data_IF_003771521898
#
_entry.id   IF_003771521898
#
_cell.length_a   1.000
_cell.length_b   1.000
_cell.length_c   1.000
_cell.angle_alpha   90.00
_cell.angle_beta   90.00
_cell.angle_gamma   90.00
#
_symmetry.space_group_name_H-M   'P 1'
#
loop_
_entity.id
_entity.type
_entity.pdbx_description
1 polymer ?
#
# COMPACT_ATOMS: atom_id res chain seq x y z
N UNK A 1 4.96 -18.99 17.97
CA UNK A 1 5.21 -19.31 16.52
C UNK A 1 4.29 -18.35 16.01
N UNK A 2 4.70 -16.90 15.31
CA UNK A 2 3.37 -16.05 14.77
C UNK A 2 2.69 -16.64 14.33
N UNK A 3 1.81 -16.27 14.18
CA UNK A 3 0.41 -16.28 13.31
C UNK A 3 0.72 -15.43 11.99
N UNK A 4 0.39 -16.01 10.83
CA UNK A 4 0.48 -16.01 9.33
C UNK A 4 -1.26 -15.67 8.63
N UNK A 5 -0.86 -14.68 8.20
CA UNK A 5 -2.62 -14.32 7.55
C UNK A 5 -2.21 -14.87 5.95
N UNK A 6 -4.03 -15.05 5.55
CA UNK A 6 -4.39 -16.00 4.12
C UNK A 6 -3.46 -15.02 3.43
N UNK A 7 -3.07 -13.91 3.03
CA UNK A 7 -2.40 -13.05 1.78
C UNK A 7 -0.70 -13.85 1.47
N UNK A 8 -0.31 -13.64 2.94
CA UNK A 8 0.96 -14.46 3.21
C UNK A 8 0.90 -15.85 2.50
N UNK A 9 0.16 -16.73 3.07
CA UNK A 9 0.13 -17.99 2.88
C UNK A 9 -0.06 -18.14 1.30
N UNK A 10 -0.82 -17.52 0.59
CA UNK A 10 -1.06 -17.87 -0.85
C UNK A 10 0.29 -17.06 -1.53
N UNK A 11 0.68 -16.29 -1.10
CA UNK A 11 1.77 -15.64 -1.18
C UNK A 11 2.79 -16.13 -1.76
N UNK A 12 3.74 -16.99 -0.35
CA UNK A 12 4.77 -18.13 -0.70
C UNK A 12 3.92 -19.66 -0.92
N UNK A 13 2.62 -19.51 -1.43
CA UNK A 13 2.13 -20.35 -1.80
C UNK A 13 2.42 -20.46 -3.44
N UNK A 14 1.79 -19.52 -3.97
CA UNK A 14 2.22 -19.54 -5.47
C UNK A 14 3.93 -19.24 -5.61
N UNK A 15 4.65 -18.37 -4.99
CA UNK A 15 6.10 -18.68 -5.28
C UNK A 15 6.69 -19.83 -5.13
N UNK A 16 6.36 -20.93 -4.25
CA UNK A 16 6.77 -21.88 -3.91
C UNK A 16 6.43 -22.91 -5.09
N UNK A 17 5.25 -22.68 -5.79
CA UNK A 17 4.51 -23.33 -6.99
C UNK A 17 5.45 -22.49 -8.61
N UNK A 18 5.55 -21.38 -8.68
CA UNK A 18 6.47 -21.53 -9.69
C UNK A 18 7.70 -21.89 -9.23
N UNK A 19 8.67 -21.87 -8.42
CA UNK A 19 9.74 -22.51 -8.21
C UNK A 19 9.61 -24.07 -8.65
N UNK A 20 8.70 -24.93 -8.48
CA UNK A 20 8.32 -25.94 -8.26
C UNK A 20 8.35 -26.57 -10.60
N UNK A 21 7.42 -25.06 -10.97
CA UNK A 21 7.62 -25.35 -12.33
C UNK A 21 8.94 -24.90 -13.09
N UNK A 22 9.75 -24.11 -12.40
CA UNK A 22 10.77 -23.68 -13.44
C UNK A 22 11.87 -24.77 -12.76
N UNK A 23 11.79 -25.57 -11.72
CA UNK A 23 12.68 -26.77 -11.93
C UNK A 23 13.72 -26.64 -10.72
N UNK A 24 13.30 -25.57 -10.00
CA UNK A 24 14.20 -24.93 -8.72
C UNK A 24 14.05 -25.54 -7.52
N UNK A 25 12.83 -26.07 -7.00
CA UNK A 25 12.17 -26.91 -5.84
C UNK A 25 11.67 -27.68 -6.13
N UNK A 26 11.83 -28.72 -5.55
CA UNK A 26 11.37 -30.41 -5.54
C UNK A 26 9.52 -30.67 -5.38
N UNK A 27 9.23 -31.55 -6.04
CA UNK A 27 7.33 -31.12 -6.03
C UNK A 27 7.22 -32.04 -4.36
N UNK A 28 7.82 -32.40 -3.97
CA UNK A 28 7.55 -33.22 -2.66
C UNK A 28 7.60 -32.31 -1.48
N UNK A 29 8.43 -30.96 -1.40
CA UNK A 29 8.43 -29.96 -0.47
C UNK A 29 6.91 -29.52 -0.06
N UNK A 30 6.35 -29.70 -1.30
CA UNK A 30 5.10 -28.72 -1.81
C UNK A 30 4.37 -28.59 -0.24
N UNK A 31 3.73 -30.01 -0.62
CA UNK A 31 2.46 -30.69 0.36
C UNK A 31 3.25 -30.88 2.01
N UNK A 32 4.13 -30.87 2.10
CA UNK A 32 4.62 -30.50 3.49
C UNK A 32 4.96 -29.33 4.08
N UNK A 33 5.15 -28.45 3.12
CA UNK A 33 5.27 -27.00 3.42
C UNK A 33 3.92 -26.78 3.67
N UNK A 34 2.83 -26.80 3.18
CA UNK A 34 1.26 -26.74 3.48
C UNK A 34 1.01 -26.82 4.77
N UNK A 35 1.17 -28.15 4.82
CA UNK A 35 0.60 -29.26 6.56
C UNK A 35 0.95 -28.54 7.36
N UNK A 36 2.42 -27.62 7.20
CA UNK A 36 3.15 -27.26 8.41
C UNK A 36 2.34 -25.91 8.30
N UNK A 37 2.52 -24.87 7.71
CA UNK A 37 2.19 -23.31 7.72
C UNK A 37 0.63 -23.43 7.80
N UNK A 38 -0.07 -24.08 7.34
CA UNK A 38 -2.31 -24.41 7.37
C UNK A 38 -1.99 -24.12 9.13
N UNK A 39 -1.09 -24.95 10.09
CA UNK A 39 -1.53 -24.52 11.65
C UNK A 39 -1.14 -23.47 11.55
N UNK A 40 -0.50 -22.53 11.57
CA UNK A 40 0.12 -21.11 11.78
C UNK A 40 -1.14 -20.38 11.28
N UNK A 41 -1.70 -20.65 10.45
CA UNK A 41 -2.80 -19.89 9.79
C UNK A 41 -4.21 -19.35 10.71
N UNK A 42 -3.91 -18.16 10.84
CA UNK A 42 -4.51 -17.40 11.90
C UNK A 42 -5.64 -15.98 11.24
N UNK A 43 -6.56 -15.78 10.48
CA UNK A 43 -6.64 -14.06 9.93
C UNK A 43 -8.41 -13.95 9.86
N UNK A 44 -8.85 -13.16 10.69
CA UNK A 44 -9.93 -12.99 10.21
C UNK A 44 -10.90 -12.86 9.43
N UNK A 45 -10.12 -13.00 7.74
CA UNK A 45 -10.68 -13.58 6.44
C UNK A 45 -11.48 -15.07 6.23
N UNK A 46 -11.37 -15.58 7.28
CA UNK A 46 -11.54 -16.81 7.99
C UNK A 46 -12.61 -17.08 8.63
N UNK A 47 -12.79 -16.18 9.02
CA UNK A 47 -14.62 -15.85 9.90
C UNK A 47 -15.42 -16.26 9.00
N UNK A 48 -15.31 -15.93 7.53
CA UNK A 48 -16.54 -15.85 6.03
C UNK A 48 -15.89 -17.51 6.03
N UNK A 49 -17.56 -17.56 6.03
CA UNK A 49 -17.32 -19.95 6.17
C UNK A 49 -17.14 -19.67 4.20
N UNK A 50 -17.48 -18.62 3.22
CA UNK A 50 -17.06 -19.34 2.06
C UNK A 50 -15.56 -19.08 2.03
N UNK A 51 -15.14 -17.73 2.22
CA UNK A 51 -13.45 -17.65 1.91
C UNK A 51 -12.79 -19.01 2.54
N UNK A 52 -12.79 -19.56 3.67
CA UNK A 52 -12.53 -20.88 4.02
C UNK A 52 -12.96 -21.94 3.42
N UNK A 53 -13.97 -22.22 2.97
CA UNK A 53 -14.01 -23.46 2.26
C UNK A 53 -13.54 -23.54 0.94
N UNK A 54 -13.47 -22.01 0.09
CA UNK A 54 -12.46 -22.02 -0.92
C UNK A 54 -11.08 -22.25 -1.00
N UNK A 55 -10.68 -21.72 0.39
CA UNK A 55 -9.58 -22.00 0.63
C UNK A 55 -8.55 -23.51 0.68
N UNK A 56 -9.97 -24.20 1.71
CA UNK A 56 -9.60 -26.07 1.47
C UNK A 56 -10.05 -26.74 0.47
N UNK A 57 -10.91 -25.93 -0.44
CA UNK A 57 -10.41 -26.15 -1.46
C UNK A 57 -9.34 -26.54 -2.17
N UNK A 58 -8.75 -25.15 -2.27
CA UNK A 58 -7.17 -25.35 -3.13
C UNK A 58 -6.48 -25.70 -2.48
N UNK A 59 -6.62 -25.95 -1.03
CA UNK A 59 -5.61 -26.54 -0.21
C UNK A 59 -5.79 -28.31 -0.82
N UNK A 60 -6.81 -28.57 -0.77
CA UNK A 60 -7.05 -30.04 -1.02
C UNK A 60 -6.67 -30.82 -2.64
N UNK A 61 -7.27 -29.54 -3.48
CA UNK A 61 -6.71 -29.87 -4.71
C UNK A 61 -5.03 -29.66 -5.06
N UNK A 62 -4.21 -29.46 -4.35
CA UNK A 62 -2.73 -29.49 -4.41
C UNK A 62 -1.81 -30.66 -3.26
N UNK A 63 -2.85 -31.14 -2.26
CA UNK A 63 -2.20 -32.41 -1.69
C UNK A 63 -1.91 -33.90 -2.86
N UNK A 64 -2.98 -34.12 -3.58
CA UNK A 64 -2.52 -35.16 -4.35
C UNK A 64 -1.31 -35.10 -5.40
N UNK A 65 -0.67 -34.03 -5.53
CA UNK A 65 0.11 -33.54 -6.61
C UNK A 65 1.50 -34.64 -6.45
N UNK A 66 1.93 -34.69 -5.30
CA UNK A 66 3.27 -35.69 -5.06
C UNK A 66 2.96 -37.06 -5.83
N UNK A 67 1.42 -37.69 -5.90
CA UNK A 67 1.67 -38.88 -6.05
C UNK A 67 1.24 -39.02 -8.09
N UNK A 68 1.47 -37.94 -8.40
CA UNK A 68 0.61 -38.29 -9.71
C UNK A 68 1.92 -38.13 -10.58
N UNK A 69 1.78 -38.60 -11.82
CA UNK A 69 2.91 -38.00 -13.00
C UNK A 69 2.94 -36.90 -13.15
N UNK A 70 4.80 -36.73 -13.47
CA UNK A 70 5.26 -35.36 -13.46
C UNK A 70 4.24 -34.44 -14.42
N UNK A 71 3.71 -34.96 -15.45
CA UNK A 71 3.20 -33.90 -16.57
C UNK A 71 1.44 -33.67 -15.61
N UNK A 72 1.12 -34.65 -15.51
CA UNK A 72 -0.24 -34.24 -14.79
C UNK A 72 -0.18 -33.24 -13.30
N UNK A 73 1.07 -33.29 -12.68
CA UNK A 73 1.10 -32.60 -11.51
C UNK A 73 1.42 -31.41 -11.94
N UNK A 74 2.66 -30.89 -12.27
CA UNK A 74 2.64 -29.88 -13.61
C UNK A 74 1.99 -28.92 -13.62
N UNK A 75 0.51 -29.76 -14.56
CA UNK A 75 -0.47 -29.20 -15.23
C UNK A 75 -1.41 -28.75 -14.04
N UNK A 76 -1.48 -29.50 -12.99
CA UNK A 76 -2.21 -29.19 -11.33
C UNK A 76 -1.67 -27.72 -11.01
N UNK A 77 -0.23 -27.77 -10.89
CA UNK A 77 -0.01 -26.39 -10.41
C UNK A 77 -0.34 -25.12 -11.30
N UNK A 78 -0.12 -25.40 -12.25
CA UNK A 78 -0.66 -24.30 -13.15
C UNK A 78 -1.84 -23.65 -13.05
N UNK A 79 -3.05 -25.37 -12.99
CA UNK A 79 -4.17 -24.35 -12.50
C UNK A 79 -4.52 -23.93 -11.37
N UNK A 80 -3.62 -24.24 -10.04
CA UNK A 80 -3.64 -24.07 -8.77
C UNK A 80 -3.31 -22.60 -8.64
N UNK A 81 -2.37 -21.76 -9.87
CA UNK A 81 -2.29 -20.57 -9.94
C UNK A 81 -3.60 -19.81 -10.62
N UNK A 82 -4.46 -20.03 -11.05
CA UNK A 82 -5.16 -19.60 -11.37
C UNK A 82 -6.53 -19.39 -10.29
N UNK A 83 -6.45 -20.76 -9.18
CA UNK A 83 -7.24 -20.32 -8.52
C UNK A 83 -6.92 -19.48 -7.23
N UNK A 84 -5.82 -19.26 -7.03
CA UNK A 84 -5.29 -18.45 -5.96
C UNK A 84 -5.64 -17.40 -6.43
N UNK A 85 -5.47 -16.54 -7.93
CA UNK A 85 -5.85 -15.50 -8.75
C UNK A 85 -7.14 -15.10 -8.24
N UNK A 86 -8.21 -16.57 -8.73
CA UNK A 86 -9.57 -16.30 -8.23
C UNK A 86 -9.81 -15.95 -6.71
N UNK A 87 -9.19 -16.70 -5.90
CA UNK A 87 -9.21 -16.32 -4.79
C UNK A 87 -9.10 -14.72 -4.01
N UNK A 88 -8.32 -14.14 -4.21
CA UNK A 88 -7.80 -12.56 -4.57
C UNK A 88 -8.78 -11.79 -4.99
N UNK A 89 -9.51 -11.81 -5.88
CA UNK A 89 -10.56 -11.36 -6.60
C UNK A 89 -11.74 -11.60 -5.87
N UNK A 90 -12.09 -12.56 -5.41
CA UNK A 90 -13.23 -12.32 -4.71
C UNK A 90 -13.03 -12.27 -3.20
N UNK A 91 -12.26 -12.39 -2.54
CA UNK A 91 -11.97 -12.23 -1.07
C UNK A 91 -10.78 -11.52 -0.48
N UNK A 92 -9.89 -10.27 -1.42
CA UNK A 92 -8.86 -9.47 -0.69
C UNK A 92 -9.46 -8.27 -0.95
N UNK A 93 -10.54 -7.78 -1.39
CA UNK A 93 -10.69 -6.75 -2.06
C UNK A 93 -12.15 -5.95 -1.24
N UNK A 94 -12.03 -5.08 -0.56
CA UNK A 94 -13.17 -4.25 0.00
C UNK A 94 -13.55 -3.50 -0.61
N UNK A 95 -15.09 -3.72 -1.39
CA UNK A 95 -15.57 -2.52 -2.96
C UNK A 95 -16.41 -1.75 -2.01
N UNK A 96 -16.30 -0.14 -2.66
CA UNK A 96 -17.52 0.66 -2.06
C UNK A 96 -18.78 0.16 -1.93
N UNK A 97 -19.81 0.92 -1.37
CA UNK A 97 -21.08 0.12 -1.51
C UNK A 97 -22.02 1.46 -2.61
N UNK A 98 -22.19 1.33 -3.89
CA UNK A 98 -23.06 2.21 -4.90
C UNK A 98 -23.98 2.94 -4.16
N UNK A 99 -24.75 2.36 -3.25
CA UNK A 99 -25.85 2.59 -2.57
C UNK A 99 -25.74 4.23 -1.82
N UNK A 100 -24.77 4.06 -1.46
CA UNK A 100 -23.88 5.08 -0.90
C UNK A 100 -23.32 6.82 -1.05
N UNK A 101 -23.27 6.24 -2.59
CA UNK A 101 -22.34 7.57 -3.45
C UNK A 101 -23.12 8.89 -3.47
N UNK A 102 -22.90 9.68 -3.46
CA UNK A 102 -22.30 11.27 -3.85
C UNK A 102 -21.70 11.69 -4.25
N UNK A 103 -22.23 13.05 -4.90
CA UNK A 103 -20.92 13.83 -5.65
C UNK A 103 -20.02 13.75 -4.68
N UNK A 104 -18.85 13.89 -5.69
CA UNK A 104 -17.45 14.10 -5.08
C UNK A 104 -17.34 15.90 -4.83
N UNK A 105 -18.11 16.70 -5.73
CA UNK A 105 -18.13 18.10 -5.59
C UNK A 105 -18.61 19.20 -4.55
N UNK A 106 -19.50 18.02 -3.90
CA UNK A 106 -20.10 18.43 -2.52
C UNK A 106 -19.02 19.25 -1.52
N UNK A 107 -19.33 20.43 -0.99
CA UNK A 107 -18.99 21.12 0.24
C UNK A 107 -18.38 19.80 1.25
N UNK A 108 -17.25 20.11 1.91
CA UNK A 108 -16.76 19.19 3.09
C UNK A 108 -18.10 19.38 4.40
N UNK A 109 -18.67 20.38 4.26
CA UNK A 109 -19.83 20.46 5.14
C UNK A 109 -20.95 19.54 4.97
N UNK A 110 -21.07 18.77 3.89
CA UNK A 110 -22.14 17.85 3.77
C UNK A 110 -21.54 16.58 3.53
N UNK A 111 -20.22 16.21 4.29
CA UNK A 111 -19.70 15.28 5.00
C UNK A 111 -20.68 15.01 6.50
N UNK A 112 -20.49 13.26 6.29
CA UNK A 112 -21.76 13.21 7.98
C UNK A 112 -20.61 12.92 8.65
N UNK A 113 -20.63 13.54 9.67
CA UNK A 113 -19.98 13.67 10.81
C UNK A 113 -18.99 14.96 11.43
N UNK A 114 -18.87 15.95 10.08
CA UNK A 114 -18.89 17.14 10.35
C UNK A 114 -19.38 18.28 10.05
N UNK A 115 -18.83 19.31 11.45
CA UNK A 115 -20.03 19.54 12.35
C UNK A 115 -19.54 21.25 11.91
N UNK A 116 -19.33 22.84 11.96
CA UNK A 116 -18.48 23.84 12.03
C UNK A 116 -17.50 23.80 12.69
N UNK A 117 -16.89 23.34 13.78
CA UNK A 117 -16.01 22.89 14.71
C UNK A 117 -15.11 22.23 13.36
N UNK A 118 -15.05 21.31 12.84
CA UNK A 118 -14.39 20.43 12.59
C UNK A 118 -13.83 20.54 10.98
N UNK A 119 -15.42 21.50 10.19
CA UNK A 119 -15.13 22.21 8.94
C UNK A 119 -14.18 22.82 8.81
N UNK A 120 -14.06 23.88 9.68
CA UNK A 120 -12.73 24.69 9.78
C UNK A 120 -11.59 23.95 10.30
N UNK A 121 -11.63 22.91 10.88
CA UNK A 121 -10.19 22.01 10.73
C UNK A 121 -9.52 21.36 9.18
N UNK A 122 -10.95 20.44 9.06
CA UNK A 122 -10.83 20.36 7.56
C UNK A 122 -10.37 21.43 6.17
N UNK A 123 -10.87 22.24 6.58
CA UNK A 123 -10.36 23.62 5.60
C UNK A 123 -8.61 24.12 6.00
N UNK A 124 -8.42 23.46 7.45
CA UNK A 124 -6.72 24.18 7.40
C UNK A 124 -6.04 23.06 6.80
N UNK A 125 -6.38 21.94 6.66
CA UNK A 125 -5.57 20.34 5.87
C UNK A 125 -6.11 20.81 4.08
N UNK A 126 -6.58 22.13 3.48
CA UNK A 126 -6.92 22.11 2.33
C UNK A 126 -8.13 21.18 2.11
N UNK A 127 -8.96 20.59 2.89
CA UNK A 127 -9.94 19.71 2.48
C UNK A 127 -11.09 20.58 2.29
N UNK A 128 -11.68 21.25 1.38
CA UNK A 128 -13.01 21.91 1.06
C UNK A 128 -14.15 20.69 0.78
N UNK A 129 -13.56 19.93 -0.13
CA UNK A 129 -14.89 19.29 -0.56
C UNK A 129 -14.59 17.75 -0.43
N UNK A 130 -15.70 17.15 -0.88
CA UNK A 130 -15.80 15.29 -0.34
C UNK A 130 -14.82 14.74 -1.61
N UNK A 131 -14.41 15.30 -2.65
CA UNK A 131 -13.55 14.75 -3.63
C UNK A 131 -12.09 14.91 -3.07
N UNK A 132 -11.68 16.09 -2.17
CA UNK A 132 -10.50 16.61 -1.29
C UNK A 132 -10.15 15.75 -0.48
N UNK A 133 -11.43 14.84 0.16
CA UNK A 133 -11.33 14.00 1.57
C UNK A 133 -11.32 13.03 0.95
N UNK A 134 -11.13 12.52 -0.19
CA UNK A 134 -11.13 10.51 -0.55
C UNK A 134 -9.38 11.08 -1.17
N UNK A 135 -9.10 12.18 -1.63
CA UNK A 135 -8.08 12.50 -2.10
C UNK A 135 -7.11 12.80 -0.97
N UNK A 136 -7.15 13.03 -0.28
CA UNK A 136 -5.91 12.54 1.12
C UNK A 136 -5.75 11.36 1.68
N UNK A 137 -4.81 11.38 0.86
CA UNK A 137 -4.42 9.50 1.46
C UNK A 137 -3.47 9.54 2.75
N UNK A 138 -3.66 8.23 3.16
CA UNK A 138 -2.83 7.80 4.08
C UNK A 138 -2.04 8.14 4.07
N UNK A 139 -0.51 8.26 5.30
CA UNK A 139 0.83 8.13 4.95
C UNK A 139 1.58 6.74 5.09
N UNK A 140 0.72 6.26 6.36
CA UNK A 140 1.47 5.07 6.32
C UNK A 140 -0.20 4.06 6.85
N UNK A 141 0.18 2.76 7.31
CA UNK A 141 -0.94 2.04 7.64
C UNK A 141 -0.50 0.87 8.58
N UNK A 142 -1.69 0.93 9.69
CA UNK A 142 -1.03 -0.11 11.13
C UNK A 142 -2.06 -1.43 10.86
N UNK A 143 -1.48 -2.72 10.32
CA UNK A 143 -2.15 -3.21 10.64
C UNK A 143 -2.26 -4.22 11.78
N UNK A 144 -3.81 -4.66 12.03
CA UNK A 144 -4.05 -5.15 13.75
C UNK A 144 -4.85 -6.51 13.07
N UNK A 145 -4.58 -7.40 12.25
CA UNK A 145 -5.49 -8.44 11.69
C UNK A 145 -4.07 -9.46 12.46
N UNK A 146 -2.97 -9.28 12.84
CA UNK A 146 -1.91 -10.05 13.69
C UNK A 146 -2.10 -10.55 14.88
N UNK A 147 -2.86 -11.21 15.50
CA UNK A 147 -3.21 -11.05 16.78
C UNK A 147 -1.81 -12.14 17.48
N UNK A 148 -1.37 -10.80 17.99
CA UNK A 148 0.05 -11.73 18.98
C UNK A 148 -0.73 -11.85 20.10
N UNK A 149 -0.33 -13.69 20.62
CA UNK A 149 -0.64 -14.33 22.05
C UNK A 149 0.37 -13.22 22.94
N UNK A 150 0.06 -13.16 24.36
CA UNK A 150 0.46 -12.33 25.52
C UNK A 150 1.99 -13.02 25.86
N UNK A 151 2.23 -14.68 25.55
CA UNK A 151 3.35 -15.33 25.63
C UNK A 151 4.53 -15.26 24.94
N UNK A 152 4.00 -14.36 23.20
CA UNK A 152 5.18 -14.01 22.25
C UNK A 152 5.08 -12.42 22.31
N UNK A 153 4.90 -12.18 22.54
CA UNK A 153 5.49 -10.27 22.98
C UNK A 153 6.61 -10.19 23.27
N UNK A 154 7.21 -9.22 22.52
CA UNK A 154 8.39 -8.57 21.95
C UNK A 154 8.52 -7.30 22.46
N UNK A 155 9.58 -6.74 23.52
CA UNK A 155 10.11 -5.33 23.46
C UNK A 155 9.99 -4.39 22.88
N UNK A 156 9.61 -3.19 22.20
CA UNK A 156 9.65 -2.57 21.52
C UNK A 156 8.66 -2.75 20.35
N UNK A 157 7.92 -3.38 20.25
CA UNK A 157 7.06 -3.73 19.26
C UNK A 157 5.79 -3.48 19.30
N UNK A 158 5.24 -2.67 18.34
CA UNK A 158 3.34 -2.39 18.75
C UNK A 158 3.06 -3.84 17.64
N UNK A 159 2.32 -3.97 18.71
CA UNK A 159 1.09 -5.35 18.57
C UNK A 159 -0.12 -4.99 18.76
N UNK A 160 -1.37 -5.89 18.13
CA UNK A 160 -2.25 -6.43 19.06
C UNK A 160 -2.33 -7.92 20.10
N UNK A 161 -2.93 -7.95 21.03
CA UNK A 161 -3.20 -8.72 21.78
C UNK A 161 -4.06 -9.21 22.17
N UNK A 162 -4.79 -9.91 22.34
CA UNK A 162 -6.29 -10.55 22.75
C UNK A 162 -5.79 -11.19 24.25
N UNK A 163 -7.13 -10.54 25.16
CA UNK A 163 -7.05 -11.38 26.38
C UNK A 163 -8.23 -10.30 27.50
N UNK A 164 -8.46 -11.05 28.63
CA UNK A 164 -9.71 -11.15 29.31
C UNK A 164 -8.93 -9.54 30.76
N UNK A 165 -9.78 -8.69 30.29
CA UNK A 165 -9.15 -8.21 31.96
C UNK A 165 -9.56 -8.15 32.92
N UNK A 166 -8.39 -8.23 33.71
CA UNK A 166 -8.74 -9.05 35.33
C UNK A 166 -9.33 -8.05 36.22
N UNK A 167 -8.19 -6.96 36.07
CA UNK A 167 -8.06 -6.11 37.38
C UNK A 167 -8.40 -4.40 36.40
N UNK A 168 -8.61 -3.54 37.35
CA UNK A 168 -8.67 -2.15 36.51
C UNK A 168 -8.80 -1.06 37.98
N UNK A 169 -6.87 -0.45 38.07
CA UNK A 169 -7.14 0.26 39.16
C UNK A 169 -6.92 1.79 38.95
N UNK A 170 -7.32 2.85 40.00
CA UNK A 170 -6.71 4.39 39.59
C UNK A 170 -5.96 4.51 40.78
N UNK A 171 -4.48 5.38 40.45
CA UNK A 171 -3.25 5.20 41.30
C UNK A 171 -3.36 7.19 41.12
N UNK A 172 -3.55 7.83 42.20
CA UNK A 172 -2.26 9.56 41.95
C UNK A 172 -1.40 9.29 42.39
N UNK A 173 -0.54 9.50 41.76
CA UNK A 173 1.32 8.94 42.17
C UNK A 173 1.61 10.53 42.28
N UNK A 174 2.03 10.94 43.14
CA UNK A 174 2.58 12.72 43.12
C UNK A 174 1.47 13.79 41.95
N UNK A 175 0.54 13.43 42.03
CA UNK A 175 -0.16 14.84 41.14
C UNK A 175 -0.38 14.15 39.46
N UNK A 176 -0.06 13.25 39.26
CA UNK A 176 -0.16 12.37 38.49
C UNK A 176 -1.09 11.22 38.74
N UNK A 177 -2.66 11.27 37.97
CA UNK A 177 -3.46 10.38 37.83
C UNK A 177 -3.18 9.46 36.87
N UNK A 178 -2.86 8.10 37.24
CA UNK A 178 -2.77 6.20 36.66
C UNK A 178 -3.84 5.62 36.42
N UNK A 179 -4.26 5.30 35.94
CA UNK A 179 -5.28 3.88 35.33
C UNK A 179 -4.28 3.02 35.15
N UNK A 180 -4.15 2.06 35.54
CA UNK A 180 -3.92 0.25 35.42
C UNK A 180 -4.41 -0.48 35.10
N UNK A 181 -4.38 -1.30 34.15
CA UNK A 181 -5.61 -2.73 33.97
C UNK A 181 -4.66 -3.90 34.10
N UNK A 182 -5.07 -4.73 34.17
CA UNK A 182 -4.30 -6.35 34.19
C UNK A 182 -5.14 -6.86 32.95
N UNK A 183 -4.78 -7.56 31.51
CA UNK A 183 -5.13 -8.22 30.30
C UNK A 183 -4.34 -9.70 30.92
N UNK A 184 -5.00 -10.44 30.58
CA UNK A 184 -4.42 -12.11 31.37
C UNK A 184 -5.21 -13.35 29.64
N UNK A 185 -4.36 -14.01 29.66
CA UNK A 185 -4.72 -15.41 28.97
C UNK A 185 -5.21 -16.35 29.60
N UNK A 186 -5.39 -16.24 31.04
CA UNK A 186 -5.33 -17.38 31.89
C UNK A 186 -4.30 -17.80 32.41
N UNK A 187 -2.86 -17.57 32.33
CA UNK A 187 -1.65 -17.68 32.14
C UNK A 187 -0.52 -16.89 32.28
N UNK A 188 -0.57 -15.81 31.42
CA UNK A 188 0.29 -15.10 31.21
C UNK A 188 -0.37 -13.41 31.56
N UNK A 189 -0.06 -12.59 31.82
CA UNK A 189 -0.47 -11.33 31.85
C UNK A 189 0.59 -10.24 31.51
N UNK A 190 0.14 -9.06 31.43
CA UNK A 190 0.56 -7.68 30.99
C UNK A 190 0.05 -6.80 31.34
N UNK A 191 0.29 -5.41 32.10
CA UNK A 191 -0.24 -4.18 32.48
C UNK A 191 -0.19 -3.33 31.57
N UNK A 192 -1.46 -2.76 31.46
CA UNK A 192 -1.54 -1.74 30.43
C UNK A 192 -1.71 -0.50 31.91
N UNK A 193 -1.22 0.60 31.12
CA UNK A 193 -1.49 2.07 31.48
C UNK A 193 -1.77 3.34 31.15
N UNK A 194 -2.61 4.18 31.62
CA UNK A 194 -2.96 5.55 31.41
C UNK A 194 -2.51 6.15 32.25
N UNK A 195 -1.88 8.04 31.24
CA UNK A 195 -1.21 8.27 31.89
C UNK A 195 -1.97 9.65 31.93
N UNK A 196 -3.07 10.36 33.00
CA UNK A 196 -3.90 11.88 32.82
C UNK A 196 -4.74 11.65 31.70
N UNK A 197 -5.22 9.67 32.21
CA UNK A 197 -6.69 9.95 31.20
C UNK A 197 -7.82 8.80 32.27
N UNK A 198 -8.24 10.21 32.91
CA UNK A 198 -9.18 9.15 33.98
C UNK A 198 -10.24 8.69 33.55
N UNK A 199 -11.11 9.36 32.06
CA UNK A 199 -12.41 8.94 31.55
C UNK A 199 -11.79 7.59 30.78
N UNK A 200 -10.85 7.03 31.03
CA UNK A 200 -10.04 5.69 30.74
C UNK A 200 -10.83 4.25 31.89
N UNK A 201 -11.02 4.83 32.67
CA UNK A 201 -11.14 4.38 33.77
C UNK A 201 -12.58 3.67 33.36
N UNK A 202 -13.81 4.56 33.65
CA UNK A 202 -14.69 4.03 33.56
C UNK A 202 -14.64 3.12 32.38
N UNK A 203 -13.98 3.63 31.65
CA UNK A 203 -14.43 3.00 30.25
C UNK A 203 -13.91 1.20 30.38
N UNK A 204 -12.79 0.88 30.99
CA UNK A 204 -11.97 -0.33 31.39
C UNK A 204 -13.04 -1.16 32.04
N UNK A 205 -13.39 -0.18 33.37
CA UNK A 205 -14.71 -1.09 34.53
C UNK A 205 -15.44 -1.82 33.89
N UNK A 206 -16.33 -1.05 33.01
CA UNK A 206 -17.62 -1.60 32.19
C UNK A 206 -17.20 -2.94 30.95
N UNK A 207 -15.59 -2.96 31.46
CA UNK A 207 -15.06 -4.29 30.29
C UNK A 207 -14.32 -4.98 31.13
N UNK A 208 -14.27 -5.01 32.23
CA UNK A 208 -13.71 -5.91 33.36
C UNK A 208 -14.55 -7.14 33.38
N UNK A 209 -13.69 -8.25 32.73
CA UNK A 209 -14.00 -9.44 33.03
C UNK A 209 -14.33 -10.32 31.30
N UNK A 210 -14.41 -8.98 30.59
CA UNK A 210 -14.66 -8.82 29.05
C UNK A 210 -13.20 -9.51 27.89
N UNK A 211 -13.17 -10.06 27.33
CA UNK A 211 -12.44 -10.44 26.16
C UNK A 211 -12.28 -9.04 25.55
N UNK A 212 -10.87 -8.58 25.16
CA UNK A 212 -10.30 -7.20 24.43
C UNK A 212 -9.22 -7.49 23.54
N UNK A 213 -9.31 -6.76 22.23
CA UNK A 213 -8.27 -6.58 21.37
C UNK A 213 -7.56 -5.55 22.26
N UNK A 214 -6.33 -5.28 22.39
CA UNK A 214 -5.91 -4.43 22.78
C UNK A 214 -4.16 -3.99 21.79
N UNK A 215 -3.99 -2.86 21.68
CA UNK A 215 -3.24 -2.79 20.50
C UNK A 215 -2.35 -1.62 20.72
N UNK A 216 -1.07 -1.58 21.00
CA UNK A 216 -0.22 -0.55 21.80
C UNK A 216 1.53 -0.75 21.78
N UNK A 217 2.51 -0.15 21.92
CA UNK A 217 3.74 -0.82 21.96
C UNK A 217 4.29 -1.45 23.24
N UNK A 218 4.59 -2.82 22.87
CA UNK A 218 5.13 -3.51 24.73
C UNK A 218 6.39 -2.56 24.68
N UNK A 219 6.85 -2.27 26.07
CA UNK A 219 7.40 -1.81 27.05
C UNK A 219 8.07 -2.57 28.27
N UNK A 220 9.19 -2.55 29.03
CA UNK A 220 9.90 -3.02 30.29
C UNK A 220 9.26 -2.09 31.44
N UNK A 221 8.68 -2.73 32.15
CA UNK A 221 8.16 -2.16 33.43
C UNK A 221 9.28 -1.82 34.02
N UNK A 222 9.22 -1.13 35.23
CA UNK A 222 10.27 -0.55 36.07
C UNK A 222 10.38 -1.62 36.95
N UNK A 223 9.24 -2.67 37.28
CA UNK A 223 9.28 -3.91 37.64
C UNK A 223 9.99 -5.11 37.19
N UNK A 224 10.49 -4.98 35.83
CA UNK A 224 10.58 -5.89 35.54
C UNK A 224 9.55 -6.91 34.34
N UNK A 225 8.03 -6.63 34.89
CA UNK A 225 7.03 -6.99 34.04
C UNK A 225 7.33 -6.39 32.51
N UNK A 226 6.33 -6.76 31.86
CA UNK A 226 5.93 -5.91 30.44
C UNK A 226 4.89 -5.15 30.84
N UNK A 227 4.66 -4.20 29.84
CA UNK A 227 3.58 -3.06 30.20
C UNK A 227 3.49 -2.43 28.45
N UNK A 228 1.69 -1.91 28.81
CA UNK A 228 1.84 -1.47 27.51
C UNK A 228 1.39 0.15 27.74
N UNK A 229 1.99 1.16 27.25
CA UNK A 229 1.46 2.60 27.57
C UNK A 229 0.42 3.48 26.34
N UNK A 230 -0.93 3.65 27.06
CA UNK A 230 -1.49 4.14 26.43
C UNK A 230 -1.87 3.39 25.25
N UNK A 231 -2.35 2.06 25.48
CA UNK A 231 -3.36 1.34 24.73
C UNK A 231 -4.16 1.57 24.41
N UNK A 232 -4.17 1.15 23.02
CA UNK A 232 -6.12 1.21 22.28
C UNK A 232 -6.85 0.02 22.62
N UNK A 233 -7.96 -0.27 23.74
CA UNK A 233 -8.81 -1.45 23.85
C UNK A 233 -10.04 -1.20 23.32
N UNK A 234 -10.22 -2.38 22.60
CA UNK A 234 -11.39 -2.44 21.68
C UNK A 234 -12.40 -4.09 22.13
N UNK A 235 -13.62 -3.92 22.56
CA UNK A 235 -14.23 -5.31 22.57
C UNK A 235 -13.84 -5.89 21.39
N UNK A 236 -13.96 -7.35 21.97
CA UNK A 236 -13.69 -8.43 20.53
C UNK A 236 -14.55 -8.77 19.38
N UNK A 237 -16.21 -8.33 20.17
CA UNK A 237 -17.41 -7.77 19.43
C UNK A 237 -17.24 -7.01 18.18
N UNK A 238 -16.06 -6.23 18.42
CA UNK A 238 -15.76 -5.03 17.59
C UNK A 238 -15.17 -5.53 16.56
N UNK A 239 -16.22 -5.37 14.93
CA UNK A 239 -15.24 -5.82 13.58
C UNK A 239 -13.87 -4.97 13.07
N UNK A 240 -13.92 -3.66 14.02
CA UNK A 240 -12.86 -2.67 13.63
C UNK A 240 -11.66 -2.85 14.02
N UNK A 241 -11.38 -4.07 15.26
CA UNK A 241 -10.29 -4.46 15.98
C UNK A 241 -9.03 -4.92 15.26
N UNK A 242 -9.76 -6.02 14.32
CA UNK A 242 -8.47 -6.29 13.20
C UNK A 242 -8.74 -6.55 11.52
N UNK A 243 -8.43 -4.84 11.84
CA UNK A 243 -8.52 -4.48 10.00
C UNK A 243 -7.01 -3.51 10.11
N UNK A 244 -6.92 -3.52 8.59
CA UNK A 244 -5.84 -2.59 8.73
C UNK A 244 -6.31 -0.74 8.31
N UNK A 245 -5.82 -0.53 9.59
CA UNK A 245 -6.39 1.00 9.69
C UNK A 245 -5.06 1.99 8.74
N UNK A 246 -5.95 3.16 8.08
CA UNK A 246 -5.23 3.94 7.72
C UNK A 246 -4.37 5.45 8.74
N UNK A 247 -3.02 6.19 8.46
CA UNK A 247 -2.35 6.73 9.40
C UNK A 247 -2.46 8.29 8.16
N UNK A 248 -3.03 9.15 8.73
CA UNK A 248 -2.92 10.06 8.36
C UNK A 248 -2.06 11.14 8.50
N UNK A 249 -1.34 12.30 7.43
CA UNK A 249 -0.44 13.41 7.89
C UNK A 249 -1.90 14.32 8.73
N UNK A 250 -1.90 14.50 9.84
CA UNK A 250 -2.80 15.04 10.33
C UNK A 250 -1.87 16.44 11.38
N UNK A 251 -2.73 17.72 11.35
CA UNK A 251 -2.51 19.08 12.18
C UNK A 251 -2.93 18.64 13.96
N UNK A 252 -2.46 19.43 14.74
CA UNK A 252 -2.70 19.54 16.08
C UNK A 252 -4.36 19.83 15.93
N UNK A 253 -5.20 18.89 16.49
CA UNK A 253 -6.63 19.24 17.04
C UNK A 253 -7.48 18.19 16.10
N UNK A 254 -7.39 17.06 15.20
CA UNK A 254 -7.93 16.48 14.44
C UNK A 254 -6.81 14.84 14.84
N UNK A 255 -7.65 13.87 15.87
CA UNK A 255 -7.18 12.85 16.40
C UNK A 255 -7.46 11.98 14.68
N UNK A 256 -6.55 10.93 14.82
CA UNK A 256 -6.46 9.86 13.95
C UNK A 256 -7.72 9.07 14.15
N UNK A 257 -8.46 8.92 15.36
CA UNK A 257 -9.65 7.46 15.26
C UNK A 257 -10.79 8.95 14.82
N UNK A 258 -10.87 9.97 15.34
CA UNK A 258 -12.12 10.95 14.23
C UNK A 258 -12.00 11.53 13.18
N UNK A 259 -10.90 11.21 12.58
CA UNK A 259 -10.71 11.40 11.06
C UNK A 259 -10.88 9.92 10.12
N UNK A 260 -10.40 8.73 11.18
CA UNK A 260 -10.71 7.83 10.19
C UNK A 260 -12.39 8.07 9.95
N UNK A 261 -12.92 8.18 11.23
CA UNK A 261 -14.23 7.84 11.48
C UNK A 261 -15.06 8.87 10.26
N UNK A 262 -14.58 10.19 9.87
CA UNK A 262 -15.03 10.80 9.08
C UNK A 262 -14.92 10.40 7.47
N UNK A 263 -13.71 9.72 7.47
CA UNK A 263 -13.16 9.36 6.24
C UNK A 263 -14.49 8.09 5.88
N UNK A 264 -14.36 7.26 6.49
CA UNK A 264 -15.12 6.14 6.67
C UNK A 264 -16.97 5.83 6.54
N UNK A 265 -17.28 7.28 6.91
CA UNK A 265 -18.46 7.34 6.77
C UNK A 265 -19.15 8.01 5.65
N UNK A 266 -18.13 8.52 4.90
CA UNK A 266 -17.77 8.89 3.39
C UNK A 266 -17.57 8.51 2.14
N UNK A 267 -16.44 7.15 2.66
CA UNK A 267 -15.81 6.82 1.38
C UNK A 267 -16.61 5.96 0.46
N UNK A 268 -17.59 5.58 0.39
CA UNK A 268 -18.01 5.01 -0.43
C UNK A 268 -18.98 6.28 -1.63
N UNK A 269 -18.59 7.17 -1.06
CA UNK A 269 -18.87 8.42 -2.28
C UNK A 269 -17.96 8.06 -3.49
N UNK A 270 -16.85 7.28 -3.13
CA UNK A 270 -15.98 6.94 -4.41
C UNK A 270 -16.57 5.74 -5.87
N UNK A 271 -17.68 5.36 -5.14
CA UNK A 271 -18.86 4.90 -5.73
C UNK A 271 -19.17 5.88 -7.21
N UNK A 272 -19.36 7.01 -6.72
CA UNK A 272 -19.81 8.05 -8.24
C UNK A 272 -18.56 8.12 -8.82
N UNK A 273 -17.14 8.05 -9.23
CA UNK A 273 -16.49 8.09 -9.36
C UNK A 273 -16.63 7.27 -11.07
N UNK A 274 -15.84 8.03 -12.29
CA UNK A 274 -16.25 7.93 -13.64
C UNK A 274 -14.83 7.16 -13.83
N UNK A 275 -14.52 5.70 -14.44
CA UNK A 275 -13.05 5.17 -14.43
C UNK A 275 -13.16 5.83 -16.10
N UNK A 276 -11.92 6.61 -16.24
CA UNK A 276 -11.68 7.17 -17.37
C UNK A 276 -10.45 6.05 -18.13
N UNK A 277 -10.15 5.27 -17.67
CA UNK A 277 -9.34 4.39 -18.45
C UNK A 277 -9.65 3.27 -19.49
N UNK A 278 -9.54 2.82 -20.54
CA UNK A 278 -10.54 2.42 -21.40
C UNK A 278 -10.53 0.77 -20.62
N UNK A 279 -11.35 -0.24 -20.70
CA UNK A 279 -11.87 -1.64 -20.45
C UNK A 279 -10.30 -2.82 -20.68
N UNK A 280 -10.23 -2.59 -22.31
CA UNK A 280 -9.23 -3.11 -22.85
C UNK A 280 -7.88 -3.11 -22.32
N UNK A 281 -7.47 -1.85 -21.38
CA UNK A 281 -6.58 -1.36 -21.21
C UNK A 281 -6.16 -1.73 -19.92
N UNK A 282 -7.65 -1.65 -18.82
CA UNK A 282 -7.45 -2.17 -17.07
C UNK A 282 -7.24 -3.69 -17.26
N UNK A 283 -7.77 -4.61 -18.58
CA UNK A 283 -7.71 -6.17 -18.78
C UNK A 283 -6.44 -6.19 -19.23
N UNK A 284 -6.05 -5.99 -20.08
CA UNK A 284 -4.73 -6.23 -20.44
C UNK A 284 -4.03 -6.03 -19.01
N UNK A 285 -3.94 -5.25 -18.55
CA UNK A 285 -2.78 -4.76 -17.59
C UNK A 285 -3.25 -5.61 -15.98
N UNK A 286 -4.32 -5.93 -16.19
CA UNK A 286 -5.05 -6.44 -14.90
C UNK A 286 -5.25 -5.46 -13.73
N UNK A 287 -5.64 -4.47 -14.13
CA UNK A 287 -5.90 -3.17 -13.21
C UNK A 287 -7.45 -3.72 -12.66
N UNK A 288 -7.33 -2.95 -11.00
CA UNK A 288 -8.70 -2.75 -10.75
C UNK A 288 -9.51 -1.57 -11.17
N UNK A 289 -10.24 -1.62 -10.96
CA UNK A 289 -11.12 -0.15 -11.06
C UNK A 289 -10.80 1.04 -10.43
N UNK A 290 -11.39 2.17 -10.47
CA UNK A 290 -10.43 3.31 -10.03
C UNK A 290 -11.59 3.41 -8.31
N UNK A 291 -12.91 3.04 -8.12
CA UNK A 291 -13.48 3.19 -7.26
C UNK A 291 -12.96 2.14 -5.99
N UNK A 292 -12.67 0.97 -6.58
CA UNK A 292 -12.04 0.14 -5.74
C UNK A 292 -10.62 0.37 -5.54
N UNK A 293 -9.95 0.79 -6.45
CA UNK A 293 -8.47 1.33 -6.05
C UNK A 293 -8.48 2.82 -4.89
N UNK A 294 -9.71 3.58 -5.12
CA UNK A 294 -9.41 4.46 -4.06
C UNK A 294 -9.80 4.29 -2.47
N UNK A 295 -10.99 3.05 -2.60
CA UNK A 295 -11.54 2.27 -1.72
C UNK A 295 -10.06 1.50 -0.50
N UNK A 296 -9.50 1.28 -1.33
CA UNK A 296 -8.62 0.31 -1.05
C UNK A 296 -7.28 1.43 -0.57
N UNK A 297 -7.10 2.68 -0.87
CA UNK A 297 -6.31 3.19 -0.01
C UNK A 297 -6.74 3.81 0.98
N UNK A 298 -7.47 3.71 1.35
CA UNK A 298 -8.16 4.57 2.41
C UNK A 298 -8.25 3.08 3.82
N UNK A 299 -9.04 2.23 2.78
CA UNK A 299 -9.45 0.67 4.19
C UNK A 299 -9.08 -0.54 3.33
N UNK A 300 -8.22 -0.49 2.99
CA UNK A 300 -7.93 -2.32 2.38
C UNK A 300 -7.87 -2.85 3.43
N UNK A 301 -9.16 -4.05 2.86
CA UNK A 301 -9.18 -5.33 3.35
C UNK A 301 -7.43 -6.13 3.77
N UNK A 302 -6.94 -6.23 2.61
CA UNK A 302 -5.77 -7.04 2.83
C UNK A 302 -5.09 -5.41 2.21
N UNK A 303 -2.84 -6.66 2.32
CA UNK A 303 -2.03 -5.34 1.81
C UNK A 303 -2.36 -5.37 0.85
N UNK A 304 -2.15 -6.82 0.07
CA UNK A 304 -2.64 -7.41 -1.43
C UNK A 304 -3.55 -5.90 -2.37
N UNK A 305 -4.87 -5.87 -1.37
CA UNK A 305 -5.67 -5.27 -1.90
C UNK A 305 -4.72 -3.34 -2.11
N UNK A 306 -4.03 -3.14 -0.77
CA UNK A 306 -3.45 -1.45 -0.94
C UNK A 306 -2.22 -1.57 -2.33
N UNK A 307 -1.78 -2.24 -2.54
CA UNK A 307 -0.80 -2.87 -3.62
C UNK A 307 -1.34 -2.57 -4.37
N UNK A 308 -2.30 -3.43 -4.84
CA UNK A 308 -3.39 -3.31 -6.42
C UNK A 308 -3.76 -1.46 -6.26
N UNK A 309 -4.31 -1.21 -5.31
CA UNK A 309 -4.70 0.41 -4.88
C UNK A 309 -3.80 1.42 -5.60
N UNK A 310 -2.54 1.49 -5.08
CA UNK A 310 -1.66 2.21 -5.44
C UNK A 310 -0.89 1.58 -6.80
N UNK A 311 -0.97 0.57 -7.38
CA UNK A 311 -0.64 -0.24 -8.63
C UNK A 311 -1.67 0.96 -9.94
N UNK A 312 -2.82 0.79 -9.43
CA UNK A 312 -3.85 1.37 -10.12
C UNK A 312 -3.98 2.92 -10.37
N UNK A 313 -3.21 3.26 -9.13
CA UNK A 313 -3.40 5.03 -9.41
C UNK A 313 -2.27 5.20 -9.75
N UNK A 314 -1.11 5.01 -9.20
CA UNK A 314 0.18 5.02 -10.26
C UNK A 314 0.47 5.26 -11.46
N UNK A 315 0.05 3.88 -12.13
CA UNK A 315 -0.01 4.05 -13.40
C UNK A 315 -0.68 5.13 -14.53
N UNK A 316 -1.92 5.52 -13.68
CA UNK A 316 -2.65 6.46 -14.26
C UNK A 316 -2.00 7.84 -14.29
N UNK A 317 -1.83 8.36 -13.23
CA UNK A 317 -0.92 9.34 -12.90
C UNK A 317 0.17 9.03 -14.16
N UNK A 318 1.12 7.76 -14.08
CA UNK A 318 1.99 8.10 -15.45
C UNK A 318 1.63 8.06 -16.43
N UNK A 319 0.13 7.29 -16.91
CA UNK A 319 -0.61 7.27 -18.40
C UNK A 319 -0.77 8.97 -18.41
N UNK A 320 -1.34 9.43 -17.67
CA UNK A 320 -1.27 10.68 -17.89
C UNK A 320 -0.41 11.86 -18.20
N UNK A 321 0.66 11.81 -17.92
CA UNK A 321 2.48 12.29 -17.93
C UNK A 321 2.10 11.95 -19.29
N UNK A 322 2.02 10.76 -19.44
CA UNK A 322 3.03 10.19 -21.25
C UNK A 322 2.36 10.76 -22.05
N UNK A 323 0.79 10.88 -21.66
CA UNK A 323 -0.43 11.06 -23.00
C UNK A 323 -0.38 12.70 -22.70
N UNK A 324 0.15 13.87 -21.79
CA UNK A 324 0.56 15.00 -22.11
C UNK A 324 2.11 15.21 -23.00
N UNK A 325 2.89 14.23 -22.40
CA UNK A 325 3.78 14.33 -23.24
C UNK A 325 3.67 14.33 -24.46
N UNK A 326 2.90 12.93 -25.21
CA UNK A 326 3.02 12.49 -26.32
C UNK A 326 2.02 13.78 -27.02
N UNK A 327 0.72 14.11 -26.69
CA UNK A 327 0.34 15.18 -27.10
C UNK A 327 1.05 16.31 -27.91
N UNK A 328 2.09 16.93 -26.74
CA UNK A 328 3.17 17.93 -26.26
C UNK A 328 3.80 17.89 -28.02
N UNK A 329 4.34 16.49 -28.00
CA UNK A 329 5.24 16.17 -29.11
C UNK A 329 4.83 15.98 -30.00
N UNK A 330 3.48 15.83 -30.29
CA UNK A 330 2.42 15.73 -31.73
C UNK A 330 2.08 16.80 -32.16
N UNK A 331 1.78 18.02 -31.38
CA UNK A 331 1.24 19.29 -31.47
C UNK A 331 3.04 20.12 -31.89
N UNK A 332 4.20 19.91 -31.84
CA UNK A 332 5.31 20.36 -32.22
C UNK A 332 5.85 19.48 -33.42
N UNK A 333 5.34 18.15 -33.53
CA UNK A 333 5.55 17.60 -34.73
C UNK A 333 4.68 18.16 -35.90
N UNK A 334 3.25 18.19 -35.56
CA UNK A 334 2.33 18.85 -36.55
C UNK A 334 2.74 20.49 -37.28
N UNK A 335 3.38 21.05 -36.58
CA UNK A 335 4.16 22.64 -37.00
C UNK A 335 4.71 22.58 -37.74
N UNK A 336 5.81 21.10 -37.68
CA UNK A 336 6.78 20.81 -38.17
C UNK A 336 8.37 21.18 -37.85
N UNK A 337 9.50 21.38 -38.32
CA UNK A 337 10.73 21.69 -38.20
C UNK A 337 11.21 22.16 -39.51
N UNK A 338 12.84 23.13 -39.15
CA UNK A 338 13.38 23.28 -40.03
C UNK A 338 14.65 22.62 -40.38
N UNK A 339 14.36 21.57 -42.00
CA UNK A 339 15.76 21.00 -42.12
C UNK A 339 16.99 22.18 -41.93
N UNK A 340 17.99 21.54 -41.62
CA UNK A 340 19.29 21.76 -41.71
C UNK A 340 20.04 21.45 -42.56
N UNK A 341 20.72 21.62 -43.85
CA UNK A 341 21.47 21.49 -44.69
C UNK A 341 23.19 21.58 -43.29
N UNK A 342 23.84 20.21 -43.39
CA UNK A 342 25.10 20.17 -42.69
C UNK A 342 26.20 19.36 -43.26
N UNK A 343 26.93 20.64 -44.20
CA UNK A 343 28.42 19.96 -44.83
C UNK A 343 29.35 19.86 -43.53
N UNK A 344 29.58 20.17 -42.57
CA UNK A 344 30.19 19.72 -41.40
C UNK A 344 32.13 20.27 -41.44
N UNK A 345 32.03 21.22 -42.67
CA UNK A 345 33.84 22.31 -42.50
C UNK A 345 34.01 22.46 -41.12
N UNK A 346 33.41 23.03 -41.04
CA UNK A 346 33.85 24.15 -39.36
C UNK A 346 33.56 23.14 -38.11
N UNK A 347 32.83 21.97 -38.20
CA UNK A 347 33.25 21.23 -37.14
C UNK A 347 34.31 20.18 -37.31
N UNK A 348 34.99 20.17 -38.26
CA UNK A 348 36.37 19.54 -38.46
C UNK A 348 37.57 20.42 -38.37
N UNK A 349 37.60 21.58 -38.57
CA UNK A 349 38.55 22.42 -38.12
C UNK A 349 38.32 23.18 -36.88
N UNK A 350 36.94 23.02 -36.27
CA UNK A 350 36.75 23.05 -34.74
C UNK A 350 37.70 21.81 -34.49
N UNK A 351 37.32 20.80 -34.51
CA UNK A 351 38.25 19.72 -33.83
C UNK A 351 39.50 19.12 -33.51
N UNK A 352 40.09 20.10 -35.02
CA UNK A 352 41.84 19.69 -35.07
C UNK A 352 42.41 21.14 -34.64
N UNK A 353 41.53 22.39 -33.85
CA UNK A 353 41.77 23.51 -32.87
C UNK A 353 41.76 22.71 -30.98
N UNK A 354 41.35 21.60 -31.37
CA UNK A 354 41.05 21.57 -29.54
C UNK A 354 42.64 20.60 -29.00
N UNK A 355 42.76 20.94 -27.97
CA UNK A 355 43.45 20.43 -27.30
C UNK A 355 43.39 18.68 -27.03
N UNK A 356 42.48 18.08 -26.96
CA UNK A 356 42.28 17.32 -26.57
C UNK A 356 41.32 16.66 -27.20
N UNK A 357 40.97 15.43 -28.05
CA UNK A 357 40.16 14.10 -28.50
C UNK A 357 38.57 14.08 -27.36
N UNK A 358 37.91 14.09 -28.19
CA UNK A 358 36.50 14.19 -27.79
C UNK A 358 36.57 12.17 -27.73
N UNK A 359 35.88 12.20 -26.60
CA UNK A 359 35.54 10.61 -26.25
C UNK A 359 34.33 10.29 -27.36
N UNK A 360 33.94 9.15 -27.48
CA UNK A 360 33.18 7.99 -27.81
C UNK A 360 31.86 8.48 -27.51
N UNK A 361 31.70 9.35 -26.50
CA UNK A 361 30.11 9.03 -26.04
C UNK A 361 29.53 10.81 -26.71
N UNK A 362 30.64 11.42 -26.39
CA UNK A 362 30.70 13.18 -27.42
C UNK A 362 30.61 13.19 -28.83
N UNK A 363 31.14 12.08 -29.02
CA UNK A 363 30.78 11.60 -30.37
C UNK A 363 29.47 11.56 -31.13
N UNK A 364 28.84 10.70 -30.08
CA UNK A 364 27.81 10.01 -30.24
C UNK A 364 26.70 11.08 -29.87
N UNK A 365 26.52 11.56 -28.75
CA UNK A 365 25.65 12.65 -28.44
C UNK A 365 25.89 14.03 -29.59
N UNK A 366 26.70 14.01 -29.75
CA UNK A 366 26.98 15.41 -31.32
C UNK A 366 26.68 14.91 -32.82
N UNK A 367 27.06 13.58 -32.75
CA UNK A 367 26.01 12.83 -33.86
C UNK A 367 24.41 12.75 -34.08
N UNK A 368 24.42 12.47 -32.54
CA UNK A 368 22.42 12.00 -32.44
C UNK A 368 21.94 13.37 -32.75
N UNK A 369 22.69 14.38 -32.06
CA UNK A 369 22.37 16.23 -32.38
C UNK A 369 21.94 16.33 -33.85
N UNK A 370 23.15 16.19 -34.63
CA UNK A 370 23.23 16.57 -35.96
C UNK A 370 22.21 15.81 -37.15
N UNK A 371 21.96 14.61 -36.42
CA UNK A 371 20.70 14.11 -37.27
C UNK A 371 19.62 14.54 -37.04
N UNK A 372 19.52 15.03 -35.86
CA UNK A 372 18.03 15.99 -35.84
C UNK A 372 17.87 17.16 -36.21
N UNK A 373 18.88 17.56 -36.39
CA UNK A 373 18.87 19.08 -36.66
C UNK A 373 19.32 19.00 -38.86
N UNK A 374 19.27 17.87 -39.15
CA UNK A 374 18.83 17.71 -40.45
C UNK A 374 17.90 17.08 -40.92
N UNK A 375 16.55 16.74 -39.94
CA UNK A 375 15.83 16.75 -39.89
C UNK A 375 14.48 17.72 -40.06
N UNK A 376 13.34 16.52 -40.79
CA UNK A 376 12.58 18.13 -41.15
C UNK A 376 11.34 18.34 -40.00
N UNK A 377 11.76 17.42 -38.03
CA UNK A 377 11.31 17.72 -37.18
C UNK A 377 11.74 18.85 -36.20
N UNK A 378 11.11 19.37 -35.26
CA UNK A 378 11.83 19.98 -34.33
C UNK A 378 12.34 19.01 -33.55
N UNK A 379 13.40 19.45 -32.98
CA UNK A 379 14.44 18.71 -31.80
C UNK A 379 14.23 19.35 -31.13
N UNK A 380 14.32 18.41 -29.64
CA UNK A 380 13.64 18.84 -28.66
C UNK A 380 14.87 17.74 -27.46
N UNK A 381 15.97 18.26 -27.77
CA UNK A 381 16.86 17.10 -27.22
C UNK A 381 16.85 17.81 -25.90
N UNK A 382 17.64 16.85 -24.58
CA UNK A 382 18.58 17.60 -23.53
C UNK A 382 19.83 16.62 -23.20
N UNK A 383 21.04 17.98 -23.55
CA UNK A 383 22.09 16.79 -23.42
C UNK A 383 22.44 16.78 -21.92
N UNK A 384 22.51 15.98 -21.51
CA UNK A 384 22.67 15.66 -20.21
C UNK A 384 24.03 14.77 -20.01
N UNK A 385 24.68 15.22 -18.54
CA UNK A 385 26.30 14.24 -18.00
C UNK A 385 26.74 15.13 -17.03
N UNK A 386 27.52 14.88 -16.39
CA UNK A 386 28.49 14.89 -15.30
C UNK A 386 28.84 16.57 -14.87
N UNK A 387 29.27 17.24 -14.32
CA UNK A 387 30.49 18.39 -14.46
C UNK A 387 31.59 17.88 -14.74
N UNK A 388 32.39 18.32 -15.36
CA UNK A 388 33.17 18.68 -16.57
C UNK A 388 33.32 17.13 -17.83
N UNK A 389 32.42 16.58 -17.61
CA UNK A 389 32.52 15.34 -19.08
C UNK A 389 32.27 16.15 -19.94
N UNK A 390 32.40 17.80 -20.37
CA UNK A 390 32.57 17.76 -21.98
C UNK A 390 30.97 18.11 -22.68
N UNK A 391 29.89 18.18 -21.65
CA UNK A 391 28.88 18.74 -22.57
C UNK A 391 29.31 20.18 -23.44
N UNK A 392 30.27 21.00 -22.87
CA UNK A 392 30.09 21.93 -23.51
C UNK A 392 30.70 21.99 -24.94
N UNK A 393 31.47 21.20 -25.05
CA UNK A 393 32.41 20.66 -26.62
C UNK A 393 30.79 20.41 -27.48
N UNK A 394 30.07 19.51 -27.15
CA UNK A 394 29.32 19.05 -27.42
C UNK A 394 28.17 20.16 -28.56
N UNK A 395 28.14 21.07 -27.28
CA UNK A 395 26.92 22.26 -27.64
C UNK A 395 27.89 23.18 -28.54
N UNK A 396 28.90 23.29 -28.43
CA UNK A 396 29.63 24.32 -29.32
C UNK A 396 29.50 23.70 -30.33
N UNK A 397 29.87 22.47 -30.94
CA UNK A 397 30.10 21.97 -32.04
C UNK A 397 28.41 22.21 -32.48
N UNK A 398 27.50 22.02 -32.00
CA UNK A 398 25.99 21.77 -32.47
C UNK A 398 25.67 23.31 -33.15
N UNK A 399 26.51 24.60 -32.09
CA UNK A 399 26.51 25.75 -32.73
C UNK A 399 27.20 26.31 -34.85
N UNK A 400 27.95 25.34 -34.37
CA UNK A 400 28.96 25.61 -35.47
C UNK A 400 28.45 24.59 -37.04
N UNK A 401 27.71 23.78 -36.71
CA UNK A 401 27.39 22.70 -37.60
C UNK A 401 26.53 23.26 -38.59
N UNK A 402 27.36 23.45 -40.12
CA UNK A 402 27.18 24.14 -40.84
C UNK A 402 26.63 23.72 -41.91
#
# INVERSE_FOLDING_TARGET
MRPILVEEFLKKLEELILNVLDGRTPLEQLPEWIDEERKLLQDPLLEDTDAREKLNQLIDYLKPAKELPKERALKRLTNALGMIERYRSWYFFAKPDPSQAKQLSLDIKSARGVGPRREKLLRKLEINSLKDLVFYFPRDYEDRRRVISLKDLLLGEKVTTRGKISSVEMKDVSGMKIVAAVLADGIHHVLLKWFNQEFVYKQLQALRGKEVYVTGTVKKSMFGGLEIVNPEVELVENSSALEILPVYPLTEGVSQKEFRRIVRQNIDCVASVQDELPLELTERRKLIDLATALYGMHFPKTMHQLEKSRERLAYEELLYLQLAMLLSRYTLDSIGGMAKKIEGKLAQEFLKKLPFQLTNAQKRAHEEIRQDLISARPMSRLLQGDVGCGKTVVAQLTIIDN
#
